data_IF_247783295410
#
_entry.id   IF_247783295410
#
_cell.length_a   1.000
_cell.length_b   1.000
_cell.length_c   1.000
_cell.angle_alpha   90.00
_cell.angle_beta   90.00
_cell.angle_gamma   90.00
#
_symmetry.space_group_name_H-M   'P 1'
#
loop_
_entity.id
_entity.type
_entity.pdbx_description
1 polymer ?
#
# COMPACT_ATOMS: atom_id res chain seq x y z
N UNK A 1 3.13 10.10 6.86
CA UNK A 1 2.35 9.59 5.88
C UNK A 1 3.33 8.08 5.80
N UNK A 2 4.53 8.48 6.20
CA UNK A 2 5.47 7.51 6.81
C UNK A 2 5.97 6.76 8.31
N UNK A 3 5.35 6.13 8.62
CA UNK A 3 6.09 5.53 10.16
C UNK A 3 5.77 4.15 10.47
N UNK A 4 7.16 3.58 10.75
CA UNK A 4 7.40 2.42 11.66
C UNK A 4 6.54 2.52 13.17
N UNK A 5 5.51 3.19 13.20
CA UNK A 5 4.88 3.99 14.19
C UNK A 5 4.50 2.97 15.60
N UNK A 6 5.32 1.76 15.74
CA UNK A 6 4.95 0.38 16.24
C UNK A 6 3.48 0.49 16.84
N UNK A 7 2.22 1.27 15.76
CA UNK A 7 1.01 1.09 16.05
C UNK A 7 0.48 -0.54 15.89
N UNK A 8 -0.67 -0.63 16.68
CA UNK A 8 -1.25 -2.13 16.05
C UNK A 8 -1.97 -1.84 14.46
N UNK A 9 -1.27 -2.97 13.83
CA UNK A 9 -2.04 -3.29 12.41
C UNK A 9 -3.56 -2.71 11.93
N UNK A 10 -4.29 -2.52 12.89
CA UNK A 10 -5.60 -2.25 12.59
C UNK A 10 -5.38 -0.48 12.82
N UNK A 11 -4.38 0.07 13.19
CA UNK A 11 -4.20 1.90 12.97
C UNK A 11 -2.90 2.16 12.39
N UNK A 12 -2.55 1.33 11.18
CA UNK A 12 -1.16 1.20 10.62
C UNK A 12 -2.02 2.37 9.70
N UNK A 13 -0.69 3.04 9.13
CA UNK A 13 -0.63 4.57 7.77
C UNK A 13 0.40 4.36 7.16
N UNK A 14 0.57 4.90 5.61
CA UNK A 14 2.11 4.33 5.10
C UNK A 14 1.43 3.50 4.65
N UNK A 15 3.16 2.59 4.65
CA UNK A 15 3.00 1.17 3.83
C UNK A 15 3.25 0.14 4.52
N UNK A 16 2.35 0.25 6.31
CA UNK A 16 2.13 -0.84 7.12
C UNK A 16 0.75 -0.87 7.03
N UNK A 17 -0.04 -0.12 6.12
CA UNK A 17 -1.43 -0.34 5.77
C UNK A 17 -2.06 -1.76 5.50
N UNK A 18 -2.92 -2.16 5.96
CA UNK A 18 -3.79 -3.51 5.48
C UNK A 18 -5.02 -2.92 4.75
N UNK A 19 -5.00 -3.18 3.17
CA UNK A 19 -5.71 -2.23 2.77
C UNK A 19 -6.82 -3.37 2.33
N UNK A 20 -6.78 -4.35 2.51
CA UNK A 20 -7.97 -5.79 2.18
C UNK A 20 -8.74 -5.57 2.93
N UNK A 21 -8.34 -5.50 4.77
CA UNK A 21 -9.28 -5.24 5.58
C UNK A 21 -9.81 -4.27 5.90
N UNK A 22 -8.96 -3.29 5.64
CA UNK A 22 -10.00 -1.53 5.60
C UNK A 22 -10.95 -1.54 4.16
N UNK A 23 -10.87 -1.88 3.20
CA UNK A 23 -11.75 -1.61 1.70
C UNK A 23 -12.84 -2.70 1.89
N UNK A 24 -12.59 -3.97 2.27
CA UNK A 24 -13.16 -4.89 2.17
C UNK A 24 -14.31 -5.22 3.87
N UNK A 25 -14.11 -4.17 5.01
CA UNK A 25 -14.79 -4.22 6.31
C UNK A 25 -16.25 -4.58 5.45
N UNK A 26 -16.91 -5.63 6.35
CA UNK A 26 -18.43 -5.65 6.25
C UNK A 26 -18.94 -4.48 6.36
N UNK A 27 -18.66 -3.91 7.43
CA UNK A 27 -19.66 -2.48 8.24
C UNK A 27 -19.43 -1.01 6.84
N UNK A 28 -18.64 -1.12 5.58
CA UNK A 28 -17.95 -0.08 5.60
C UNK A 28 -16.67 0.14 5.43
N UNK A 29 -16.55 1.28 4.81
CA UNK A 29 -14.91 1.90 4.62
C UNK A 29 -15.21 3.65 4.84
N UNK A 30 -14.13 4.01 5.17
CA UNK A 30 -13.40 5.51 5.23
C UNK A 30 -14.30 5.86 6.48
N UNK A 31 -14.81 7.77 6.37
CA UNK A 31 -15.22 8.04 7.19
C UNK A 31 -16.55 7.51 7.78
N UNK A 32 -17.14 7.26 9.36
CA UNK A 32 -17.95 6.90 9.36
C UNK A 32 -18.60 5.61 8.62
N UNK A 33 -17.39 5.10 8.21
CA UNK A 33 -18.34 3.86 7.52
C UNK A 33 -18.95 3.92 5.69
N UNK A 34 -18.90 5.10 5.47
CA UNK A 34 -19.69 5.77 4.53
C UNK A 34 -19.38 5.07 3.03
N UNK A 35 -18.84 4.39 2.92
CA UNK A 35 -18.38 3.43 2.00
C UNK A 35 -18.59 2.33 1.80
N UNK A 36 -19.80 2.45 0.84
CA UNK A 36 -19.94 0.82 0.78
C UNK A 36 -19.54 -0.51 0.33
N UNK A 37 -19.07 -1.67 0.80
CA UNK A 37 -18.30 -2.77 0.37
C UNK A 37 -19.25 -4.21 0.05
N UNK A 38 -20.11 -3.67 0.31
CA UNK A 38 -21.59 -5.00 -0.03
C UNK A 38 -20.81 -5.51 -1.41
N UNK A 39 -20.55 -4.84 -2.73
CA UNK A 39 -20.62 -5.56 -4.14
C UNK A 39 -19.14 -6.12 -3.94
N UNK A 40 -18.34 -5.77 -3.77
CA UNK A 40 -16.83 -6.09 -3.91
C UNK A 40 -16.77 -7.43 -2.89
N UNK A 41 -17.55 -7.68 -1.79
CA UNK A 41 -17.24 -8.65 -0.89
C UNK A 41 -18.44 -9.81 -1.20
N UNK A 42 -19.15 -9.07 -2.60
CA UNK A 42 -20.32 -10.28 -3.43
C UNK A 42 -19.33 -11.08 -4.25
N UNK A 43 -18.86 -9.91 -4.92
CA UNK A 43 -17.59 -10.92 -5.92
C UNK A 43 -16.70 -11.75 -5.51
N UNK A 44 -16.13 -11.54 -4.45
CA UNK A 44 -14.64 -11.55 -3.77
C UNK A 44 -15.38 -13.52 -3.39
N UNK A 45 -16.83 -13.57 -3.12
CA UNK A 45 -17.27 -14.81 -2.37
C UNK A 45 -17.58 -16.05 -3.73
N UNK A 46 -16.97 -15.59 -4.89
CA UNK A 46 -16.87 -16.52 -6.13
C UNK A 46 -15.60 -16.58 -6.46
N UNK A 47 -15.38 -17.85 -6.61
CA UNK A 47 -14.21 -18.54 -6.86
C UNK A 47 -13.34 -18.03 -7.80
N UNK A 48 -14.05 -18.00 -8.79
CA UNK A 48 -13.63 -17.40 -10.38
C UNK A 48 -12.73 -16.08 -10.19
N UNK A 49 -13.93 -15.47 -9.24
CA UNK A 49 -13.83 -13.74 -9.52
C UNK A 49 -11.95 -13.90 -8.49
N UNK A 50 -12.32 -14.24 -7.07
CA UNK A 50 -11.41 -14.49 -6.55
C UNK A 50 -9.92 -14.53 -6.91
N UNK A 51 -9.93 -16.12 -7.51
CA UNK A 51 -8.87 -16.42 -8.61
C UNK A 51 -8.09 -14.60 -9.83
N UNK A 52 -8.82 -14.14 -9.75
CA UNK A 52 -9.16 -13.33 -11.19
C UNK A 52 -8.52 -11.90 -10.45
N UNK A 53 -8.90 -11.84 -9.19
CA UNK A 53 -8.63 -10.90 -8.23
C UNK A 53 -7.30 -10.65 -8.05
N UNK A 54 -6.84 -12.22 -7.43
CA UNK A 54 -5.21 -12.33 -7.12
C UNK A 54 -5.04 -12.50 -8.14
N UNK A 55 -4.58 -12.64 -9.17
CA UNK A 55 -4.08 -12.65 -10.30
C UNK A 55 -3.49 -11.36 -10.67
N UNK A 56 -4.83 -10.31 -10.69
CA UNK A 56 -4.34 -8.79 -10.85
C UNK A 56 -3.26 -8.51 -9.86
N UNK A 57 -3.71 -8.48 -8.35
CA UNK A 57 -2.92 -8.29 -7.31
C UNK A 57 -1.30 -8.49 -7.96
N UNK A 58 -1.13 -9.88 -7.67
CA UNK A 58 0.18 -10.58 -8.59
C UNK A 58 0.85 -9.43 -9.67
N UNK A 59 -0.11 -9.21 -10.67
CA UNK A 59 0.28 -8.44 -12.22
C UNK A 59 0.64 -6.93 -11.19
N UNK A 60 -0.19 -6.36 -10.39
CA UNK A 60 0.17 -5.00 -10.28
C UNK A 60 1.60 -4.94 -9.38
N UNK A 61 1.70 -6.10 -8.03
CA UNK A 61 2.77 -6.42 -7.03
C UNK A 61 4.22 -6.26 -7.85
N UNK A 62 4.11 -7.32 -9.04
CA UNK A 62 5.25 -7.97 -9.51
C UNK A 62 5.99 -7.26 -10.67
N UNK A 63 4.74 -6.37 -11.67
CA UNK A 63 4.86 -5.63 -12.82
C UNK A 63 4.53 -4.57 -12.77
N UNK A 64 3.26 -4.29 -12.30
CA UNK A 64 3.09 -2.50 -13.02
C UNK A 64 3.81 -1.51 -11.86
N UNK A 65 3.74 -1.81 -10.23
CA UNK A 65 4.10 -1.18 -9.04
C UNK A 65 5.44 -1.49 -8.33
N UNK A 66 5.95 -2.28 -9.42
CA UNK A 66 7.60 -2.30 -8.75
C UNK A 66 8.20 -1.26 -7.83
N UNK A 67 8.97 -1.42 -6.69
CA UNK A 67 9.64 -0.65 -5.71
C UNK A 67 10.94 0.33 -7.13
N UNK A 68 11.05 -0.27 -8.30
CA UNK A 68 12.27 0.32 -8.89
C UNK A 68 11.50 1.74 -9.99
N UNK A 69 10.61 0.96 -10.31
CA UNK A 69 9.40 1.55 -11.14
C UNK A 69 8.93 2.74 -10.49
N UNK A 70 8.55 2.45 -9.32
CA UNK A 70 7.85 3.76 -8.48
C UNK A 70 9.22 4.77 -7.36
N UNK A 71 10.55 4.28 -7.24
CA UNK A 71 11.42 5.43 -7.31
C UNK A 71 11.86 6.03 -8.58
N UNK A 72 11.81 5.34 -10.03
CA UNK A 72 12.03 5.95 -10.72
C UNK A 72 10.94 7.29 -11.39
N UNK A 73 9.83 6.91 -10.70
CA UNK A 73 8.84 7.26 -10.96
C UNK A 73 8.65 8.26 -10.54
N UNK A 74 9.02 8.71 -9.14
CA UNK A 74 9.43 9.62 -8.21
C UNK A 74 10.36 10.46 -8.45
N UNK A 75 11.98 10.24 -8.73
CA UNK A 75 13.22 10.92 -9.13
C UNK A 75 12.53 11.54 -10.69
N UNK A 76 11.80 11.15 -11.12
CA UNK A 76 11.59 11.70 -12.86
C UNK A 76 10.33 12.87 -12.30
N UNK A 77 9.33 12.80 -11.86
CA UNK A 77 8.53 14.11 -11.24
C UNK A 77 9.09 15.12 -10.54
N UNK A 78 9.96 14.28 -9.51
CA UNK A 78 10.38 15.30 -8.40
C UNK A 78 11.34 16.37 -9.65
N UNK A 79 12.37 15.43 -10.51
CA UNK A 79 13.11 16.58 -11.03
C UNK A 79 12.28 17.33 -12.12
N UNK A 80 10.73 17.19 -12.68
CA UNK A 80 10.22 17.81 -13.53
C UNK A 80 9.81 19.43 -12.95
N UNK A 81 9.56 19.76 -11.37
CA UNK A 81 9.40 20.49 -11.09
C UNK A 81 10.07 20.80 -9.77
N UNK A 82 11.32 20.55 -9.65
CA UNK A 82 12.26 20.99 -8.62
C UNK A 82 12.53 22.54 -8.54
N UNK A 83 13.09 22.71 -9.68
CA UNK A 83 12.90 24.44 -10.07
C UNK A 83 11.81 25.33 -9.78
N UNK A 84 10.86 25.11 -10.06
CA UNK A 84 9.57 25.39 -9.98
C UNK A 84 9.14 25.62 -8.43
N UNK A 85 9.38 24.56 -7.49
CA UNK A 85 8.97 24.25 -6.62
C UNK A 85 10.22 24.96 -4.96
N UNK A 86 10.95 25.96 -5.85
CA UNK A 86 11.58 26.72 -5.51
C UNK A 86 11.45 28.22 -5.53
N UNK A 87 10.31 28.15 -6.77
CA UNK A 87 9.52 30.05 -6.66
C UNK A 87 8.46 29.77 -5.65
N UNK A 88 7.50 28.56 -5.70
CA UNK A 88 6.42 28.11 -4.84
C UNK A 88 6.57 28.28 -3.38
N UNK A 89 7.56 27.77 -3.19
CA UNK A 89 8.06 28.16 -1.89
C UNK A 89 8.48 29.51 -1.42
N UNK A 90 8.40 30.46 -1.90
CA UNK A 90 9.01 32.10 -1.96
C UNK A 90 7.39 32.75 -2.23
N UNK A 91 6.20 32.13 -2.96
CA UNK A 91 4.98 32.56 -2.65
C UNK A 91 4.12 31.74 -1.63
N UNK A 92 4.16 31.09 -1.03
CA UNK A 92 3.24 30.62 -0.39
C UNK A 92 3.81 30.52 0.99
N UNK A 93 3.76 30.91 2.06
CA UNK A 93 4.48 31.20 3.53
C UNK A 93 4.39 29.86 4.52
N UNK A 94 3.35 28.87 3.82
CA UNK A 94 2.96 27.64 4.80
C UNK A 94 3.77 26.16 3.87
N UNK A 95 4.41 26.62 3.28
CA UNK A 95 5.20 25.22 2.43
C UNK A 95 6.89 25.59 2.72
N UNK A 96 7.82 24.77 2.74
CA UNK A 96 9.37 24.74 2.69
C UNK A 96 10.14 24.00 1.70
N UNK A 97 11.10 24.04 1.10
CA UNK A 97 11.67 23.29 0.02
C UNK A 97 12.02 22.54 0.44
N UNK A 98 12.47 21.64 1.54
CA UNK A 98 12.98 21.05 2.65
C UNK A 98 11.89 20.23 2.78
N UNK A 99 10.57 20.47 2.79
CA UNK A 99 9.37 19.81 3.56
C UNK A 99 8.60 19.43 2.42
N UNK A 100 8.90 20.15 1.14
CA UNK A 100 8.30 19.20 -0.05
C UNK A 100 9.19 17.94 -0.31
N UNK A 101 10.74 18.33 0.00
CA UNK A 101 11.62 16.96 -0.56
C UNK A 101 10.96 16.44 0.36
N UNK A 102 11.20 16.07 1.45
CA UNK A 102 10.79 14.94 2.74
C UNK A 102 9.48 14.59 2.19
N UNK A 103 8.47 15.18 1.47
CA UNK A 103 7.13 13.97 1.21
C UNK A 103 7.58 13.26 -0.05
N UNK A 104 8.78 13.76 -0.73
CA UNK A 104 8.92 12.72 -1.86
C UNK A 104 9.65 11.51 -1.59
N UNK A 105 10.63 12.06 -0.11
CA UNK A 105 11.25 10.48 0.28
C UNK A 105 10.28 9.85 1.05
N UNK A 106 9.43 10.04 1.50
CA UNK A 106 8.03 9.43 2.27
C UNK A 106 7.80 8.71 1.08
N UNK A 107 7.27 8.88 0.01
CA UNK A 107 6.84 8.01 -1.07
C UNK A 107 8.07 7.14 -1.46
N UNK A 108 9.33 7.18 -1.81
CA UNK A 108 10.13 6.51 -1.98
C UNK A 108 10.32 5.69 -0.64
N UNK A 109 10.11 6.23 0.76
CA UNK A 109 9.75 4.53 2.01
C UNK A 109 9.07 4.19 1.70
N UNK A 110 7.92 4.87 1.24
CA UNK A 110 6.58 3.92 1.24
C UNK A 110 6.91 2.65 -0.34
N UNK A 111 7.55 3.04 -0.88
CA UNK A 111 7.97 2.19 -2.12
C UNK A 111 9.09 0.78 -1.98
N UNK A 112 9.84 0.86 -0.88
CA UNK A 112 10.83 0.17 -0.61
C UNK A 112 10.27 -1.04 0.40
N UNK A 113 8.93 -0.83 1.15
CA UNK A 113 8.82 -1.35 2.00
C UNK A 113 7.19 -2.13 1.53
N UNK A 114 6.10 -1.38 0.97
CA UNK A 114 4.75 -1.80 0.51
C UNK A 114 4.54 -3.37 0.30
N UNK A 115 5.63 -3.61 -0.23
CA UNK A 115 4.96 -5.18 -1.03
C UNK A 115 5.38 -6.70 -0.13
N UNK A 116 6.22 -6.35 0.99
CA UNK A 116 6.46 -6.79 2.33
C UNK A 116 5.10 -6.86 2.96
N UNK A 117 4.15 -5.62 3.13
CA UNK A 117 3.27 -5.46 3.86
C UNK A 117 1.79 -5.75 3.14
N UNK A 118 2.08 -5.27 1.61
CA UNK A 118 0.67 -6.08 0.89
C UNK A 118 0.62 -7.70 0.68
N UNK A 119 1.91 -8.20 0.33
CA UNK A 119 2.17 -10.01 0.78
C UNK A 119 1.39 -10.47 1.86
N UNK A 120 1.83 -10.09 3.30
CA UNK A 120 1.21 -9.83 4.43
C UNK A 120 0.28 -10.35 4.57
N UNK A 121 -0.88 -9.03 4.45
CA UNK A 121 -2.32 -8.85 4.63
C UNK A 121 -2.72 -9.16 3.29
N UNK A 122 -2.23 -9.77 1.82
CA UNK A 122 -3.09 -10.28 0.81
C UNK A 122 -3.33 -11.85 1.57
N UNK A 123 -2.21 -12.76 2.03
CA UNK A 123 -1.94 -13.77 3.00
C UNK A 123 -3.09 -14.17 4.10
N UNK A 124 -2.91 -13.11 4.63
CA UNK A 124 -3.83 -13.46 5.84
C UNK A 124 -5.29 -13.40 5.62
N UNK A 125 -5.73 -12.02 4.44
CA UNK A 125 -6.92 -11.71 4.44
C UNK A 125 -7.68 -12.89 3.51
N UNK A 126 -7.13 -13.71 2.69
CA UNK A 126 -7.37 -14.77 1.99
C UNK A 126 -7.17 -15.79 2.52
N UNK A 127 -6.36 -16.12 3.18
CA UNK A 127 -6.04 -17.20 3.71
C UNK A 127 -5.35 -18.45 2.87
N UNK A 128 -4.16 -17.78 2.74
CA UNK A 128 -3.69 -18.58 1.28
C UNK A 128 -2.53 -19.13 2.17
N UNK A 129 -2.33 -20.55 1.64
CA UNK A 129 -0.66 -21.27 2.32
C UNK A 129 0.53 -20.49 1.42
N UNK A 130 1.78 -20.69 2.11
CA UNK A 130 2.67 -20.71 1.37
C UNK A 130 2.78 -21.14 -0.15
N UNK A 131 2.28 -21.81 -0.20
CA UNK A 131 2.20 -22.92 -1.29
C UNK A 131 1.43 -22.12 -2.53
N UNK A 132 0.33 -21.32 -1.85
CA UNK A 132 -0.55 -20.72 -2.89
C UNK A 132 0.13 -19.49 -3.26
N UNK A 133 0.72 -18.89 -2.01
CA UNK A 133 1.34 -17.81 -2.24
C UNK A 133 2.68 -17.92 -3.22
N UNK A 134 3.70 -18.77 -3.28
CA UNK A 134 4.18 -18.90 -4.09
C UNK A 134 4.34 -19.71 -5.78
N UNK A 135 3.07 -19.63 -6.20
CA UNK A 135 2.70 -19.86 -6.82
C UNK A 135 1.80 -18.87 -7.59
N UNK A 136 1.13 -17.91 -6.76
CA UNK A 136 0.46 -16.22 -7.37
C UNK A 136 1.41 -15.30 -7.35
N UNK A 137 2.00 -15.22 -6.86
CA UNK A 137 2.89 -14.43 -6.16
C UNK A 137 4.27 -14.68 -6.85
N UNK A 138 4.95 -15.88 -6.64
CA UNK A 138 6.40 -15.88 -6.86
C UNK A 138 7.17 -15.42 -5.43
N UNK A 139 6.56 -15.42 -4.89
CA UNK A 139 7.13 -15.05 -3.10
C UNK A 139 5.96 -15.37 -2.09
N UNK A 140 5.99 -14.86 -0.49
CA UNK A 140 5.63 -14.70 0.41
C UNK A 140 6.42 -13.76 1.06
N UNK A 141 5.62 -12.71 2.01
CA UNK A 141 6.54 -11.87 3.07
C UNK A 141 7.35 -12.43 4.20
N UNK A 142 8.85 -12.01 4.16
CA UNK A 142 9.45 -12.10 4.88
C UNK A 142 9.07 -11.74 6.64
N UNK A 143 7.94 -11.03 6.61
CA UNK A 143 7.36 -9.77 7.65
C UNK A 143 6.85 -11.35 8.82
N UNK A 144 7.18 -11.01 9.69
CA UNK A 144 6.52 -12.15 10.96
C UNK A 144 4.89 -11.68 10.84
N UNK A 145 3.83 -12.36 11.31
CA UNK A 145 2.47 -12.20 12.15
C UNK A 145 2.86 -11.48 13.46
N UNK A 146 2.99 -10.48 14.27
CA UNK A 146 3.10 -9.91 14.97
C UNK A 146 1.99 -9.79 16.00
N UNK A 147 0.73 -10.69 15.59
CA UNK A 147 -0.19 -10.83 16.25
C UNK A 147 0.08 -11.23 17.45
N UNK A 148 0.96 -11.95 17.83
CA UNK A 148 0.55 -12.60 19.36
C UNK A 148 1.11 -11.16 20.51
N UNK A 149 0.63 -10.48 21.50
CA UNK A 149 0.65 -9.41 22.39
C UNK A 149 -0.92 -9.34 22.47
N UNK A 150 -1.43 -10.60 23.66
CA UNK A 150 -2.67 -10.33 24.70
C UNK A 150 -3.39 -9.38 24.12
#
# INVERSE_FOLDING_TARGET
>A
MNRDDKSSDTATVGFRRDFFSRYFNPEGHGSGKAGSTVLIRALLANATFKQTFLEKVALMLNDVYTPEKILAMVDRLQGNIDAEMKYDVDLWDSITYSFWQQHCDHIRNYAKNYQEYALKYVQSYFSLSDSEMNSIFGRKTTLEDTTNGG
#
